data_IF_844607265889
#
_entry.id   IF_844607265889
#
_cell.length_a   1.000
_cell.length_b   1.000
_cell.length_c   1.000
_cell.angle_alpha   90.00
_cell.angle_beta   90.00
_cell.angle_gamma   90.00
#
_symmetry.space_group_name_H-M   'P 1'
#
loop_
_entity.id
_entity.type
_entity.pdbx_description
1 polymer ?
#
# COMPACT_ATOMS: atom_id res chain seq x y z
N UNK A 1 -0.32 -3.43 18.83
CA UNK A 1 -1.26 -2.61 17.86
C UNK A 1 -1.04 -3.63 16.62
N UNK A 2 -1.54 -3.74 15.64
CA UNK A 2 -1.79 -4.27 14.02
C UNK A 2 -1.89 -3.68 12.68
N UNK A 3 -0.84 -3.93 12.10
CA UNK A 3 -0.58 -3.30 10.33
C UNK A 3 -0.87 -4.19 9.65
N UNK A 4 -1.79 -4.14 8.65
CA UNK A 4 -1.76 -5.36 7.30
C UNK A 4 -1.11 -4.23 6.65
N UNK A 5 0.05 -5.09 5.86
CA UNK A 5 1.17 -4.34 5.24
C UNK A 5 0.29 -5.35 3.26
N UNK A 6 0.23 -4.63 2.39
CA UNK A 6 0.06 -4.62 1.17
C UNK A 6 1.43 -4.35 0.40
N UNK A 7 2.32 -5.40 -0.04
CA UNK A 7 3.42 -5.26 -0.53
C UNK A 7 3.16 -5.93 -2.05
N UNK A 8 3.83 -4.71 -2.78
CA UNK A 8 3.72 -5.15 -4.68
C UNK A 8 4.91 -4.83 -4.84
N UNK A 9 5.68 -6.12 -5.48
CA UNK A 9 6.80 -5.85 -6.24
C UNK A 9 7.34 -7.12 -7.08
N UNK A 10 7.63 -7.42 -8.23
CA UNK A 10 7.80 -8.22 -8.99
C UNK A 10 8.84 -9.25 -8.67
N UNK A 11 10.03 -8.64 -8.22
CA UNK A 11 11.11 -9.11 -7.84
C UNK A 11 11.85 -9.10 -6.12
N UNK A 12 12.25 -10.38 -5.57
CA UNK A 12 12.65 -10.46 -4.70
C UNK A 12 14.12 -9.60 -4.47
N UNK A 13 15.02 -9.39 -5.56
CA UNK A 13 16.01 -8.82 -5.24
C UNK A 13 15.69 -7.16 -5.75
N UNK A 14 14.96 -6.64 -5.02
CA UNK A 14 14.68 -5.13 -5.04
C UNK A 14 15.33 -4.14 -3.84
N UNK A 15 15.50 -2.67 -4.30
CA UNK A 15 15.35 -1.90 -2.90
C UNK A 15 13.89 -1.89 -2.08
N UNK A 16 12.79 -1.94 -2.84
CA UNK A 16 11.48 -1.92 -2.55
C UNK A 16 11.32 -3.30 -1.70
N UNK A 17 11.58 -4.20 -1.99
CA UNK A 17 12.07 -5.57 -0.88
C UNK A 17 12.70 -5.24 0.34
N UNK A 18 14.21 -4.74 0.20
CA UNK A 18 14.98 -4.26 1.51
C UNK A 18 14.08 -3.12 2.05
N UNK A 19 13.37 -1.90 1.82
CA UNK A 19 12.79 -1.53 2.42
C UNK A 19 11.58 -2.01 3.31
N UNK A 20 10.32 -3.03 2.06
CA UNK A 20 9.71 -3.93 3.10
C UNK A 20 10.05 -4.16 4.26
N UNK A 21 11.70 -4.88 4.13
CA UNK A 21 11.91 -5.84 5.19
C UNK A 21 11.77 -4.97 6.12
N UNK A 22 12.86 -4.02 6.02
CA UNK A 22 13.34 -3.08 7.54
C UNK A 22 12.28 -2.49 7.82
N UNK A 23 11.39 -1.73 7.25
CA UNK A 23 9.00 -1.18 7.55
C UNK A 23 9.26 -2.40 8.77
N UNK A 24 9.18 -3.47 8.50
CA UNK A 24 8.57 -4.94 9.29
C UNK A 24 9.68 -5.14 10.25
N UNK A 25 10.95 -4.94 10.55
CA UNK A 25 11.43 -5.00 11.30
C UNK A 25 11.45 -3.96 13.01
N UNK A 26 10.87 -2.78 11.90
CA UNK A 26 10.85 -1.48 12.85
C UNK A 26 9.37 -1.76 13.60
N UNK A 27 8.66 -2.17 12.84
CA UNK A 27 6.58 -2.58 13.97
C UNK A 27 7.24 -4.09 15.02
N UNK A 28 8.12 -4.94 14.43
CA UNK A 28 8.11 -5.74 15.52
C UNK A 28 9.17 -5.21 16.21
N UNK A 29 10.38 -4.28 16.24
CA UNK A 29 10.82 -3.90 17.44
C UNK A 29 10.58 -2.88 18.35
N UNK A 30 9.19 -2.79 17.93
CA UNK A 30 8.27 -1.50 18.21
C UNK A 30 7.27 -2.37 19.25
N UNK A 31 7.15 -3.50 19.35
CA UNK A 31 6.12 -4.69 19.85
C UNK A 31 4.70 -4.71 19.20
N UNK A 32 4.83 -3.90 17.75
CA UNK A 32 3.64 -4.42 17.06
C UNK A 32 3.50 -5.49 16.07
N UNK A 33 2.76 -5.92 15.80
CA UNK A 33 2.29 -7.48 15.10
C UNK A 33 1.93 -6.71 13.15
N UNK A 34 2.09 -6.94 12.62
CA UNK A 34 2.06 -6.94 11.07
C UNK A 34 1.38 -8.32 10.70
N UNK A 35 0.64 -8.69 9.22
CA UNK A 35 0.10 -9.61 8.28
C UNK A 35 0.64 -9.28 7.14
N UNK A 36 0.95 -9.72 6.73
CA UNK A 36 1.89 -9.23 5.22
C UNK A 36 0.87 -10.16 4.20
N UNK A 37 0.30 -9.64 2.94
CA UNK A 37 -0.24 -9.65 1.45
C UNK A 37 1.04 -9.31 0.77
N UNK A 38 2.09 -10.32 0.05
CA UNK A 38 2.84 -9.89 -1.06
C UNK A 38 1.91 -10.55 -2.10
N UNK A 39 1.23 -9.39 -3.01
CA UNK A 39 0.56 -9.59 -3.69
C UNK A 39 1.34 -10.32 -4.88
N UNK A 40 2.83 -10.89 -5.40
CA UNK A 40 3.59 -11.47 -6.26
C UNK A 40 3.13 -12.36 -6.18
N UNK A 41 4.07 -13.03 -4.76
CA UNK A 41 4.24 -13.97 -3.62
C UNK A 41 3.17 -15.08 -4.22
N UNK A 42 1.84 -13.89 -3.65
CA UNK A 42 0.24 -15.20 -3.34
C UNK A 42 -0.51 -15.18 -4.40
N UNK A 43 0.35 -14.62 -5.83
CA UNK A 43 -0.35 -15.14 -6.88
C UNK A 43 -1.66 -14.18 -6.89
N UNK A 44 -1.70 -13.34 -6.30
CA UNK A 44 -3.30 -12.47 -6.27
C UNK A 44 -3.92 -12.39 -7.73
N UNK A 45 -5.18 -12.51 -7.62
CA UNK A 45 -5.73 -11.77 -9.22
C UNK A 45 -6.34 -10.69 -9.17
N UNK A 46 -5.49 -9.62 -10.09
CA UNK A 46 -6.03 -8.84 -10.48
C UNK A 46 -7.07 -8.08 -11.04
N UNK A 47 -7.38 -9.08 -12.30
CA UNK A 47 -8.60 -8.68 -13.27
C UNK A 47 -9.61 -9.07 -12.50
N UNK A 48 -10.75 -7.72 -12.44
CA UNK A 48 -12.05 -7.95 -11.91
C UNK A 48 -13.16 -8.66 -13.38
N UNK A 49 -13.63 -9.74 -12.57
CA UNK A 49 -14.50 -10.64 -13.27
C UNK A 49 -15.71 -9.99 -13.63
N UNK A 50 -16.47 -10.12 -14.97
CA UNK A 50 -17.69 -9.29 -15.19
C UNK A 50 -18.66 -9.57 -13.80
N UNK A 51 -18.57 -10.84 -12.94
CA UNK A 51 -20.06 -10.86 -12.05
C UNK A 51 -19.37 -10.18 -11.01
N UNK A 52 -17.99 -9.85 -10.63
CA UNK A 52 -17.20 -9.02 -9.73
C UNK A 52 -17.96 -7.40 -10.23
N UNK A 53 -17.87 -7.11 -11.41
CA UNK A 53 -17.86 -5.84 -11.69
C UNK A 53 -19.81 -5.46 -12.44
N UNK A 54 -20.33 -6.49 -12.40
CA UNK A 54 -21.73 -6.64 -12.42
C UNK A 54 -22.49 -6.10 -10.85
N UNK A 55 -21.52 -7.31 -10.01
CA UNK A 55 -22.29 -6.96 -8.61
C UNK A 55 -22.07 -5.36 -7.97
N UNK A 56 -20.56 -5.04 -8.42
CA UNK A 56 -20.49 -3.69 -7.90
C UNK A 56 -20.83 -2.23 -8.73
N UNK A 57 -21.26 -2.67 -10.24
CA UNK A 57 -21.93 -1.44 -10.78
C UNK A 57 -23.39 -1.39 -10.74
N UNK A 58 -23.63 -2.39 -10.42
CA UNK A 58 -25.57 -2.54 -9.84
C UNK A 58 -26.13 -2.03 -8.24
N UNK A 59 -24.59 -2.03 -7.59
CA UNK A 59 -25.04 -1.29 -5.56
C UNK A 59 -25.04 -2.80 -5.12
N UNK A 60 -24.61 -4.45 -5.29
CA UNK A 60 -25.25 -5.65 -4.73
C UNK A 60 -24.20 -6.30 -3.79
N UNK A 61 -23.94 -6.54 -2.54
CA UNK A 61 -23.79 -7.18 -2.12
C UNK A 61 -23.71 -9.03 -2.03
N UNK A 62 -24.74 -9.23 -3.44
CA UNK A 62 -24.72 -10.64 -3.78
C UNK A 62 -24.44 -10.81 -5.21
N UNK A 63 -23.58 -11.54 -5.59
CA UNK A 63 -23.24 -12.67 -5.02
C UNK A 63 -21.95 -12.32 -3.98
N UNK A 64 -20.96 -13.14 -2.71
CA UNK A 64 -20.13 -12.75 -2.25
C UNK A 64 -19.00 -12.59 -2.86
N UNK A 65 -18.28 -11.65 -2.52
CA UNK A 65 -16.89 -11.32 -3.09
C UNK A 65 -16.12 -12.68 -3.36
N UNK A 66 -15.54 -13.16 -3.95
CA UNK A 66 -14.28 -14.01 -4.18
C UNK A 66 -13.61 -14.32 -2.97
N UNK A 67 -12.92 -15.71 -2.85
CA UNK A 67 -12.58 -15.83 -1.30
C UNK A 67 -11.26 -15.03 -1.44
N UNK A 68 -10.12 -14.86 -2.05
CA UNK A 68 -8.98 -14.36 -1.95
C UNK A 68 -9.43 -13.01 -1.75
N UNK A 69 -10.09 -12.14 -1.90
CA UNK A 69 -10.64 -10.83 -1.96
C UNK A 69 -11.35 -10.36 -0.52
N UNK A 70 -12.02 -11.38 -0.02
CA UNK A 70 -12.47 -11.95 1.49
C UNK A 70 -11.47 -12.00 2.61
N UNK A 71 -10.51 -12.65 2.54
CA UNK A 71 -9.11 -12.97 2.91
C UNK A 71 -8.96 -11.16 3.32
N UNK A 72 -8.60 -10.76 2.30
CA UNK A 72 -8.02 -9.66 2.27
C UNK A 72 -8.62 -8.62 2.91
N UNK A 73 -10.49 -8.48 2.89
CA UNK A 73 -10.75 -7.59 3.52
C UNK A 73 -11.03 -7.89 5.01
N UNK A 74 -11.03 -9.26 5.69
CA UNK A 74 -10.77 -10.07 6.72
C UNK A 74 -9.03 -9.20 7.61
N UNK A 75 -8.07 -9.13 6.58
CA UNK A 75 -6.87 -8.55 7.40
C UNK A 75 -6.90 -7.29 7.61
N UNK A 76 -7.66 -6.31 6.67
CA UNK A 76 -8.02 -5.27 6.68
C UNK A 76 -8.77 -5.01 8.27
N UNK A 77 -10.00 -5.76 8.21
CA UNK A 77 -10.59 -5.84 9.59
C UNK A 77 -10.14 -5.83 10.78
N UNK A 78 -9.23 -6.84 10.46
CA UNK A 78 -8.27 -7.19 11.67
C UNK A 78 -7.50 -6.57 12.15
N UNK A 79 -6.89 -5.73 11.59
CA UNK A 79 -5.81 -4.86 11.66
C UNK A 79 -6.42 -3.34 12.17
N UNK A 80 -5.03 -2.38 13.03
CA UNK A 80 -5.22 -0.76 13.04
C UNK A 80 -4.70 -0.24 12.57
N UNK A 81 -4.01 -0.53 11.76
CA UNK A 81 -3.29 0.20 10.53
C UNK A 81 -3.04 -0.35 9.42
N UNK A 82 -3.00 0.49 7.98
CA UNK A 82 -2.40 -0.62 6.63
C UNK A 82 -1.15 0.71 6.21
N UNK A 83 -0.75 -0.32 5.78
CA UNK A 83 0.83 -0.27 4.62
C UNK A 83 0.78 -0.71 3.59
N UNK A 84 0.83 0.55 2.24
CA UNK A 84 1.00 0.04 1.01
C UNK A 84 2.59 0.09 0.92
N UNK A 85 3.41 -0.82 0.27
CA UNK A 85 4.86 -0.82 -0.07
C UNK A 85 4.93 -1.39 -1.25
N UNK A 86 5.41 -0.14 -2.16
CA UNK A 86 5.27 -0.66 -3.82
C UNK A 86 6.55 0.57 -4.54
N UNK A 87 6.77 0.22 -5.93
CA UNK A 87 7.64 1.24 -6.95
C UNK A 87 6.61 1.42 -7.64
N UNK A 88 7.08 3.19 -7.40
CA UNK A 88 6.71 4.15 -8.61
C UNK A 88 6.75 3.82 -10.16
N UNK A 89 5.64 3.06 -10.64
CA UNK A 89 5.90 2.68 -12.72
C UNK A 89 4.53 3.84 -12.89
N UNK A 90 5.43 5.05 -13.68
CA UNK A 90 4.43 5.71 -14.42
C UNK A 90 3.86 6.36 -13.81
N UNK A 91 3.53 7.16 -12.59
CA UNK A 91 3.70 7.76 -11.65
C UNK A 91 2.43 7.47 -10.99
N UNK A 92 2.39 5.68 -11.30
CA UNK A 92 0.98 5.10 -10.66
C UNK A 92 1.67 3.67 -9.68
N UNK A 93 1.17 3.48 -9.04
CA UNK A 93 1.48 1.90 -8.14
C UNK A 93 1.12 0.67 -9.16
N UNK A 94 2.12 -0.35 -9.35
CA UNK A 94 1.90 -1.52 -10.25
C UNK A 94 0.59 -2.01 -10.40
N UNK A 95 0.51 -2.13 -11.82
CA UNK A 95 -0.88 -2.70 -12.21
C UNK A 95 -2.02 -4.04 -10.80
N UNK A 96 -0.74 -5.18 -10.49
CA UNK A 96 -1.17 -5.73 -9.27
C UNK A 96 -1.94 -4.95 -7.96
N UNK A 97 -0.90 -3.68 -8.02
CA UNK A 97 -1.63 -2.94 -6.51
C UNK A 97 -2.80 -2.36 -7.10
N UNK A 98 -3.13 -1.65 -8.35
CA UNK A 98 -4.25 -1.70 -9.06
C UNK A 98 -5.38 -2.42 -8.84
N UNK A 99 -4.92 -3.42 -9.47
CA UNK A 99 -6.15 -4.46 -9.63
C UNK A 99 -6.72 -4.74 -8.30
N UNK A 100 -5.56 -4.92 -7.12
CA UNK A 100 -6.17 -5.22 -6.21
C UNK A 100 -6.90 -4.20 -5.47
N UNK A 101 -7.06 -2.75 -5.47
CA UNK A 101 -7.90 -1.66 -5.14
C UNK A 101 -9.08 -2.01 -5.79
N UNK A 102 -9.11 -2.63 -7.22
CA UNK A 102 -10.34 -2.32 -8.02
C UNK A 102 -11.04 -4.06 -7.32
N UNK A 103 -10.78 -4.58 -7.26
CA UNK A 103 -11.39 -6.19 -6.48
C UNK A 103 -11.63 -5.70 -4.80
N UNK A 104 -10.79 -5.38 -4.05
CA UNK A 104 -10.82 -5.52 -2.36
C UNK A 104 -11.69 -4.59 -2.19
N UNK A 105 -11.71 -3.04 -2.39
CA UNK A 105 -12.46 -2.32 -2.36
C UNK A 105 -14.20 -2.08 -3.13
N UNK A 106 -14.53 -3.19 -2.76
CA UNK A 106 -16.11 -3.78 -3.22
C UNK A 106 -17.25 -2.98 -2.50
N UNK A 107 -18.59 -2.91 -3.16
CA UNK A 107 -19.82 -2.05 -2.77
C UNK A 107 -19.94 -3.48 -1.41
N UNK A 108 -20.61 -2.61 -0.51
CA UNK A 108 -21.11 -3.63 0.71
C UNK A 108 -19.64 -3.09 1.90
N UNK A 109 -18.56 -3.21 1.42
CA UNK A 109 -17.32 -3.47 2.36
C UNK A 109 -16.38 -1.92 2.57
N UNK A 110 -16.22 -1.45 0.99
CA UNK A 110 -15.13 -0.17 0.95
C UNK A 110 -15.98 1.31 0.90
N UNK A 111 -17.33 0.85 0.46
CA UNK A 111 -18.51 1.92 0.14
C UNK A 111 -19.40 1.29 0.05
N UNK A 112 -21.02 2.17 -0.21
CA UNK A 112 -22.05 1.58 0.05
C UNK A 112 -22.54 1.88 1.51
N UNK A 113 -23.01 0.62 2.04
CA UNK A 113 -22.99 0.20 3.36
C UNK A 113 -21.79 0.19 4.28
N UNK A 114 -21.08 -0.02 3.67
CA UNK A 114 -19.71 -0.02 4.38
C UNK A 114 -19.45 -0.86 5.60
N UNK A 115 -19.17 -2.14 5.40
CA UNK A 115 -18.62 -2.99 6.97
C UNK A 115 -17.37 -3.00 6.96
N UNK A 116 -15.97 -2.47 6.01
CA UNK A 116 -14.65 -1.65 5.98
C UNK A 116 -14.70 -0.74 7.66
N UNK A 117 -13.77 -1.36 8.25
CA UNK A 117 -13.64 -0.62 9.81
C UNK A 117 -12.76 0.16 9.31
N UNK A 118 -12.74 1.47 10.01
CA UNK A 118 -12.26 2.95 9.66
C UNK A 118 -10.85 2.73 10.61
N UNK A 119 -9.95 2.56 10.08
CA UNK A 119 -8.64 2.47 10.49
C UNK A 119 -7.91 3.91 11.37
N UNK A 120 -6.99 3.56 11.69
CA UNK A 120 -6.35 4.48 12.32
C UNK A 120 -5.52 5.41 12.06
N UNK A 121 -4.61 4.31 11.20
CA UNK A 121 -3.90 5.11 10.19
C UNK A 121 -3.53 4.67 8.64
N UNK A 122 -3.22 5.15 8.05
CA UNK A 122 -2.42 4.26 6.00
C UNK A 122 -1.08 5.42 5.55
N UNK A 123 -0.03 4.64 5.94
CA UNK A 123 0.88 5.10 5.39
C UNK A 123 1.48 4.46 3.87
N UNK A 124 2.05 5.13 2.98
CA UNK A 124 2.45 4.69 1.80
C UNK A 124 3.74 4.86 1.56
N UNK A 125 4.35 3.54 1.28
CA UNK A 125 5.98 3.75 1.42
C UNK A 125 6.18 3.48 -0.24
N UNK A 126 6.33 4.39 -1.23
CA UNK A 126 7.04 4.13 -2.73
C UNK A 126 8.54 4.44 -2.88
N UNK A 127 8.99 3.42 -3.73
CA UNK A 127 10.51 3.77 -4.13
C UNK A 127 10.06 4.44 -5.77
N UNK A 128 11.08 5.37 -5.81
CA UNK A 128 10.66 5.93 -6.84
C UNK A 128 12.22 6.08 -7.73
N UNK A 129 12.64 5.89 -8.98
CA UNK A 129 13.70 6.52 -9.64
C UNK A 129 14.25 8.10 -10.30
N UNK A 130 13.23 8.73 -9.88
CA UNK A 130 13.40 9.94 -10.31
C UNK A 130 13.62 10.71 -8.86
N UNK A 131 14.21 11.89 -8.81
CA UNK A 131 14.50 12.80 -7.39
C UNK A 131 12.88 13.22 -7.52
N UNK A 132 12.63 13.33 -6.10
CA UNK A 132 11.47 13.48 -5.46
C UNK A 132 11.07 15.09 -5.95
N UNK A 133 11.85 16.05 -6.27
CA UNK A 133 12.22 17.55 -6.22
C UNK A 133 11.36 17.32 -7.59
N UNK A 134 11.77 16.57 -8.76
CA UNK A 134 11.11 16.20 -10.36
C UNK A 134 10.04 16.27 -9.77
N UNK A 135 9.65 15.16 -9.21
CA UNK A 135 8.33 14.81 -9.63
C UNK A 135 7.22 16.02 -8.46
N UNK A 136 7.85 16.69 -7.55
CA UNK A 136 7.15 17.89 -7.48
C UNK A 136 6.89 18.95 -8.42
N UNK A 137 8.08 19.20 -9.03
CA UNK A 137 7.95 20.13 -10.27
C UNK A 137 7.52 19.82 -11.19
N UNK A 138 6.85 18.89 -11.75
CA UNK A 138 5.97 18.56 -12.85
C UNK A 138 4.50 18.09 -12.02
N UNK A 139 4.03 18.15 -10.92
CA UNK A 139 2.78 18.25 -10.25
C UNK A 139 2.79 16.52 -10.27
N UNK A 140 3.72 15.43 -10.64
CA UNK A 140 3.55 14.23 -10.29
C UNK A 140 3.38 13.42 -8.88
N UNK A 141 4.59 14.02 -7.81
CA UNK A 141 3.93 13.34 -6.41
C UNK A 141 2.53 13.86 -6.23
N UNK A 142 2.08 15.60 -6.49
CA UNK A 142 0.60 15.35 -5.69
C UNK A 142 -0.35 14.51 -6.55
N UNK A 143 -0.17 14.17 -7.96
CA UNK A 143 -1.13 13.49 -8.73
C UNK A 143 -1.17 12.27 -7.64
N UNK A 144 0.20 11.31 -7.29
CA UNK A 144 0.23 10.42 -6.82
C UNK A 144 -0.62 10.25 -5.30
N UNK A 145 -0.48 11.16 -4.66
CA UNK A 145 -1.16 11.78 -3.46
C UNK A 145 -2.54 11.77 -3.44
N UNK A 146 -3.27 12.18 -4.65
CA UNK A 146 -4.18 12.38 -4.50
C UNK A 146 -5.15 10.78 -5.01
N UNK A 147 -4.48 10.34 -5.69
CA UNK A 147 -5.15 9.29 -6.22
C UNK A 147 -5.02 8.37 -4.64
N UNK A 148 -4.26 8.26 -3.93
CA UNK A 148 -4.23 7.63 -2.47
C UNK A 148 -5.39 7.93 -1.73
N UNK A 149 -4.83 9.33 -1.63
CA UNK A 149 -5.52 10.05 -0.38
C UNK A 149 -7.12 10.35 -0.35
N UNK A 150 -7.45 10.83 -1.80
CA UNK A 150 -8.64 11.82 -2.45
C UNK A 150 -9.46 10.01 -2.33
N UNK A 151 -8.96 9.29 -3.10
CA UNK A 151 -10.32 8.00 -3.85
C UNK A 151 -9.82 6.82 -3.02
N UNK A 152 -8.97 6.15 -3.11
CA UNK A 152 -8.89 4.90 -2.13
C UNK A 152 -8.52 5.07 -0.75
N UNK A 153 -8.43 5.91 -0.07
CA UNK A 153 -8.03 6.17 1.38
C UNK A 153 -8.92 7.09 2.12
N UNK A 154 -9.88 7.89 1.47
CA UNK A 154 -10.59 9.17 2.14
C UNK A 154 -12.05 8.31 3.03
N UNK A 155 -11.95 8.59 3.98
CA UNK A 155 -13.47 7.92 4.88
C UNK A 155 -13.02 6.39 5.29
N UNK A 156 -12.08 6.23 5.03
CA UNK A 156 -11.69 4.83 5.04
C UNK A 156 -10.64 4.37 6.46
N UNK A 157 -9.61 6.11 6.46
CA UNK A 157 -8.80 5.70 7.60
C UNK A 157 -8.58 7.51 8.07
N UNK A 158 -8.37 7.68 9.51
CA UNK A 158 -8.13 8.76 10.14
C UNK A 158 -7.29 9.59 9.90
N UNK A 159 -5.71 9.09 9.92
CA UNK A 159 -4.43 9.64 8.79
C UNK A 159 -3.34 8.60 7.84
N UNK A 160 -3.44 9.61 7.15
CA UNK A 160 -2.63 9.47 6.23
C UNK A 160 -1.16 9.67 5.91
N UNK A 161 0.05 9.16 5.36
CA UNK A 161 1.32 9.15 5.10
C UNK A 161 1.82 8.75 4.20
N UNK A 162 2.58 10.10 3.46
CA UNK A 162 3.27 9.70 2.10
C UNK A 162 4.49 9.48 1.87
N UNK A 163 5.28 8.45 1.65
CA UNK A 163 6.83 8.74 2.22
C UNK A 163 7.39 8.04 0.54
N UNK A 164 8.29 9.28 -0.13
CA UNK A 164 8.79 9.15 -1.58
C UNK A 164 9.87 8.45 -0.81
N UNK A 165 10.66 7.63 -1.51
CA UNK A 165 12.11 6.70 -1.32
C UNK A 165 12.63 7.08 -3.17
N UNK A 166 13.61 8.15 -3.13
CA UNK A 166 13.66 8.53 -4.38
C UNK A 166 14.98 8.43 -4.67
N UNK A 167 15.45 8.33 -6.15
CA UNK A 167 16.62 8.06 -6.72
C UNK A 167 17.36 6.56 -6.20
N UNK A 168 15.85 5.46 -6.88
CA UNK A 168 16.13 4.21 -6.25
C UNK A 168 16.52 3.42 -7.84
N UNK A 169 16.64 4.25 -8.65
CA UNK A 169 17.24 3.49 -9.90
C UNK A 169 18.17 2.36 -9.83
N UNK A 170 18.63 1.17 -10.38
CA UNK A 170 19.65 0.28 -10.38
C UNK A 170 20.34 1.12 -10.88
N UNK A 171 22.19 0.68 -10.10
CA UNK A 171 23.03 0.88 -10.78
C UNK A 171 23.84 2.31 -10.71
N UNK A 172 22.80 3.30 -10.20
CA UNK A 172 23.41 4.31 -9.85
C UNK A 172 24.17 4.55 -8.75
N UNK A 173 25.03 5.92 -8.32
CA UNK A 173 25.62 6.14 -7.21
C UNK A 173 24.81 7.04 -5.88
N UNK A 174 24.12 7.75 -6.72
CA UNK A 174 23.20 8.04 -5.33
C UNK A 174 22.05 6.91 -5.11
N UNK A 175 21.73 5.72 -5.63
CA UNK A 175 21.16 4.63 -4.75
C UNK A 175 22.18 4.22 -3.95
N UNK A 176 23.29 3.53 -4.26
CA UNK A 176 24.10 3.16 -3.40
C UNK A 176 24.47 4.21 -2.26
N UNK A 177 24.78 5.32 -2.25
CA UNK A 177 25.22 6.24 -1.46
C UNK A 177 23.76 6.74 -0.33
N UNK A 178 23.08 6.40 -1.05
CA UNK A 178 21.94 6.74 0.10
C UNK A 178 21.19 5.34 0.87
N UNK A 179 21.23 4.03 0.14
CA UNK A 179 20.87 3.09 0.63
C UNK A 179 20.86 2.69 2.01
N UNK A 180 21.68 2.63 2.94
CA UNK A 180 21.30 2.75 4.58
C UNK A 180 20.54 3.29 5.07
N UNK A 181 20.70 4.68 4.81
CA UNK A 181 19.86 5.95 4.99
C UNK A 181 18.57 5.77 4.93
N UNK A 182 17.90 5.19 3.70
CA UNK A 182 16.63 4.96 3.12
C UNK A 182 16.43 3.62 4.10
N UNK A 183 17.07 2.55 3.90
CA UNK A 183 17.07 1.64 5.04
C UNK A 183 16.25 1.98 6.55
N UNK A 184 17.09 2.76 6.77
CA UNK A 184 16.95 3.29 8.18
C UNK A 184 15.71 4.00 8.33
N UNK A 185 15.23 5.09 7.41
CA UNK A 185 14.23 6.03 7.48
C UNK A 185 12.90 4.92 7.04
N UNK A 186 12.71 3.52 6.21
CA UNK A 186 11.87 2.85 6.57
C UNK A 186 11.56 2.15 7.71
N UNK A 187 13.20 1.27 8.34
CA UNK A 187 12.71 1.20 9.60
C UNK A 187 12.10 1.81 10.67
N UNK A 188 12.20 3.26 11.13
CA UNK A 188 11.63 4.28 11.73
C UNK A 188 10.54 4.75 11.36
N UNK A 189 10.15 4.45 9.91
CA UNK A 189 8.01 4.62 10.01
C UNK A 189 7.77 3.66 10.67
N UNK A 190 8.65 2.23 10.71
CA UNK A 190 7.62 0.91 11.13
C UNK A 190 7.75 1.31 12.58
N UNK A 191 9.01 1.58 13.21
CA UNK A 191 8.91 1.65 14.81
C UNK A 191 7.96 2.86 15.72
N UNK A 192 7.81 4.43 14.31
CA UNK A 192 7.13 5.20 15.06
C UNK A 192 5.46 4.77 14.34
N UNK A 193 4.82 3.74 13.95
CA UNK A 193 4.10 3.78 13.14
C UNK A 193 2.73 4.36 13.71
N UNK A 194 2.85 3.62 15.07
CA UNK A 194 1.86 3.87 15.96
C UNK A 194 1.95 4.59 17.21
N UNK A 195 3.40 5.45 17.04
CA UNK A 195 3.24 6.34 18.02
C UNK A 195 2.11 7.71 18.04
N UNK A 196 1.58 8.31 18.92
CA UNK A 196 0.84 9.48 18.68
C UNK A 196 1.85 10.87 18.47
N UNK A 197 1.80 11.40 17.82
CA UNK A 197 2.31 12.95 17.76
C UNK A 197 1.31 14.10 17.97
#
# INVERSE_FOLDING_TARGET
>A
MKVFVVYCHPSENSFTKNMCDAFLRGVTDSGNEYILSDLYKMGFTTDMSEEEYLRDANYRDTPDVAEDVRAEQEKINSSDAIAFIYPVFWTEAPAKLVGWFDRVWSYGFAYGEKTMKLLDKAIILCSAGNPVERLRQFGLLDSMKRVMFGDRLFGRVKQTEFVVFDNTSRETELREKNWDANLQKAYEKGKTLFLRI
#
